data_IF_213576103085
#
_entry.id   IF_213576103085
#
_cell.length_a   1.000
_cell.length_b   1.000
_cell.length_c   1.000
_cell.angle_alpha   90.00
_cell.angle_beta   90.00
_cell.angle_gamma   90.00
#
_symmetry.space_group_name_H-M   'P 1'
#
loop_
_entity.id
_entity.type
_entity.pdbx_description
1 polymer ?
#
# COMPACT_ATOMS: atom_id res chain seq x y z
N UNK A 1 -6.03 -17.45 22.13
CA UNK A 1 -4.97 -16.17 22.51
C UNK A 1 -5.76 -15.04 23.09
N UNK A 2 -5.84 -14.84 23.53
CA UNK A 2 -6.55 -13.35 23.62
C UNK A 2 -6.73 -12.10 22.24
N UNK A 3 -8.08 -11.39 22.14
CA UNK A 3 -7.74 -10.92 20.46
C UNK A 3 -6.77 -9.97 20.39
N UNK A 4 -6.05 -9.29 21.50
CA UNK A 4 -4.89 -7.95 21.81
C UNK A 4 -3.92 -8.98 21.07
N UNK A 5 -3.49 -9.89 21.31
CA UNK A 5 -2.60 -10.65 20.30
C UNK A 5 -2.39 -10.74 19.13
N UNK A 6 -3.34 -10.87 18.61
CA UNK A 6 -3.94 -11.37 16.86
C UNK A 6 -4.15 -9.84 16.80
N UNK A 7 -4.53 -8.44 17.47
CA UNK A 7 -4.29 -7.23 17.15
C UNK A 7 -2.75 -6.91 16.66
N UNK A 8 -1.90 -6.95 17.79
CA UNK A 8 -0.92 -6.75 17.77
C UNK A 8 -0.12 -7.58 16.38
N UNK A 9 -0.31 -8.70 16.25
CA UNK A 9 0.36 -9.29 15.31
C UNK A 9 -0.21 -8.60 13.86
N UNK A 10 -1.47 -8.22 13.51
CA UNK A 10 -2.16 -7.64 12.37
C UNK A 10 -1.36 -6.66 12.47
N UNK A 11 -1.17 -5.47 13.22
CA UNK A 11 -0.29 -3.87 13.28
C UNK A 11 0.81 -4.27 12.90
N UNK A 12 1.77 -5.63 13.46
CA UNK A 12 2.75 -5.85 12.97
C UNK A 12 2.59 -5.60 11.15
N UNK A 13 1.75 -6.80 10.80
CA UNK A 13 1.92 -7.01 9.90
C UNK A 13 1.78 -5.49 8.92
N UNK A 14 0.19 -4.78 9.35
CA UNK A 14 0.55 -3.24 8.35
C UNK A 14 1.92 -2.61 8.68
N UNK A 15 2.34 -2.34 9.75
CA UNK A 15 3.81 -1.93 9.60
C UNK A 15 5.41 -2.81 8.56
N UNK A 16 5.24 -4.29 8.52
CA UNK A 16 5.81 -4.59 7.49
C UNK A 16 5.37 -4.21 5.94
N UNK A 17 4.14 -4.33 5.99
CA UNK A 17 3.58 -3.62 4.23
C UNK A 17 4.07 -2.38 4.10
N UNK A 18 4.14 -1.47 5.02
CA UNK A 18 4.03 -0.23 4.99
C UNK A 18 5.92 0.16 4.80
N UNK A 19 6.32 -0.44 5.68
CA UNK A 19 8.22 -0.54 5.71
C UNK A 19 8.74 -0.91 4.21
N UNK A 20 7.76 -2.40 3.48
CA UNK A 20 8.01 -2.99 1.95
C UNK A 20 7.49 -1.41 1.23
N UNK A 21 6.56 -0.94 0.97
CA UNK A 21 6.11 0.00 0.25
C UNK A 21 7.32 1.32 0.31
N UNK A 22 7.90 1.67 1.49
CA UNK A 22 8.71 2.89 1.57
C UNK A 22 10.17 2.67 0.94
N UNK A 23 10.86 1.12 1.22
CA UNK A 23 11.83 0.97 0.65
C UNK A 23 11.33 0.94 -0.77
N UNK A 24 10.39 -0.03 -1.44
CA UNK A 24 10.31 0.35 -2.62
C UNK A 24 10.01 1.50 -3.65
N UNK A 25 9.24 2.37 -2.53
CA UNK A 25 9.43 4.04 -2.94
C UNK A 25 10.72 4.10 -3.26
N UNK A 26 11.97 4.05 -2.20
CA UNK A 26 13.12 4.81 -2.52
C UNK A 26 14.34 3.77 -3.29
N UNK A 27 13.79 3.00 -3.73
CA UNK A 27 14.43 2.62 -5.00
C UNK A 27 14.34 2.96 -5.86
N UNK A 28 12.99 3.17 -6.11
CA UNK A 28 12.22 3.67 -7.65
C UNK A 28 12.77 5.59 -7.47
N UNK A 29 12.52 5.93 -6.51
CA UNK A 29 13.44 7.47 -6.63
C UNK A 29 15.16 6.69 -6.60
N UNK A 30 16.23 6.47 -6.62
CA UNK A 30 17.07 6.19 -6.76
C UNK A 30 16.80 5.70 -8.14
N UNK A 31 16.26 4.75 -9.11
CA UNK A 31 16.23 4.72 -10.44
C UNK A 31 15.83 5.80 -10.72
N UNK A 32 14.56 6.44 -10.60
CA UNK A 32 14.95 7.91 -11.42
C UNK A 32 15.87 9.01 -10.99
N UNK A 33 16.79 8.84 -10.38
CA UNK A 33 17.74 9.77 -10.03
C UNK A 33 18.85 9.35 -11.11
N UNK A 34 19.13 8.01 -11.17
CA UNK A 34 20.17 7.16 -12.28
C UNK A 34 19.33 7.83 -13.55
N UNK A 35 18.13 7.87 -14.21
CA UNK A 35 17.93 7.97 -15.47
C UNK A 35 18.29 9.72 -15.58
N UNK A 36 17.86 10.15 -14.51
CA UNK A 36 18.18 11.99 -14.73
C UNK A 36 19.66 12.45 -15.09
N UNK A 37 20.32 11.41 -14.07
CA UNK A 37 22.23 11.43 -13.94
C UNK A 37 23.01 10.82 -15.60
N UNK A 38 22.19 9.41 -15.72
CA UNK A 38 23.21 8.72 -16.52
C UNK A 38 22.34 8.49 -18.24
N UNK A 39 21.05 8.66 -18.43
CA UNK A 39 19.52 8.63 -19.59
C UNK A 39 20.11 9.60 -20.42
N UNK A 40 20.92 9.72 -21.29
CA UNK A 40 21.41 10.01 -22.87
C UNK A 40 19.66 9.83 -23.69
N UNK A 41 19.20 8.76 -23.66
CA UNK A 41 17.90 8.80 -24.52
C UNK A 41 16.53 9.88 -24.53
N UNK A 42 15.74 9.65 -25.51
CA UNK A 42 14.54 10.76 -25.18
C UNK A 42 13.48 9.52 -23.93
N UNK A 43 13.86 8.20 -24.42
CA UNK A 43 13.00 7.86 -23.48
C UNK A 43 13.43 7.39 -22.33
N UNK A 44 14.55 7.82 -22.32
CA UNK A 44 15.45 7.85 -20.52
C UNK A 44 14.82 8.90 -19.53
N UNK A 45 15.53 10.10 -20.71
CA UNK A 45 14.79 11.48 -20.24
C UNK A 45 13.50 11.43 -19.42
N UNK A 46 12.52 10.70 -20.58
CA UNK A 46 11.20 10.84 -19.97
C UNK A 46 10.89 10.10 -19.10
N UNK A 47 11.49 8.95 -18.58
CA UNK A 47 11.44 8.39 -17.38
C UNK A 47 11.27 8.79 -15.66
N UNK A 48 12.20 9.96 -15.64
CA UNK A 48 12.10 10.87 -14.56
C UNK A 48 11.28 11.05 -13.68
N UNK A 49 10.35 12.17 -13.98
CA UNK A 49 9.38 12.67 -13.72
C UNK A 49 8.38 11.38 -13.56
N UNK A 50 7.60 10.96 -13.99
CA UNK A 50 7.27 9.51 -14.02
C UNK A 50 7.40 8.79 -12.86
N UNK A 51 8.59 8.44 -13.44
CA UNK A 51 8.91 7.57 -11.59
C UNK A 51 9.02 7.80 -10.54
N UNK A 52 9.78 9.34 -10.51
CA UNK A 52 9.73 9.89 -9.27
C UNK A 52 7.85 10.55 -8.35
N UNK A 53 7.17 10.25 -9.10
CA UNK A 53 6.06 10.01 -8.46
C UNK A 53 5.61 8.72 -8.55
N UNK A 54 5.84 8.01 -9.12
CA UNK A 54 5.83 6.34 -8.58
C UNK A 54 6.34 6.20 -7.39
N UNK A 55 7.85 6.47 -7.51
CA UNK A 55 8.59 6.42 -6.25
C UNK A 55 7.99 7.26 -4.94
N UNK A 56 7.56 8.37 -4.80
CA UNK A 56 7.53 9.17 -3.78
C UNK A 56 6.58 9.01 -3.31
N UNK A 57 4.95 8.73 -3.85
CA UNK A 57 3.82 8.16 -3.31
C UNK A 57 4.25 7.49 -1.97
N UNK A 58 4.54 5.94 -2.61
CA UNK A 58 4.96 4.87 -2.12
C UNK A 58 5.72 5.26 -0.23
N UNK A 59 6.71 5.72 -0.76
CA UNK A 59 7.65 6.49 -0.01
C UNK A 59 6.66 7.17 1.04
N UNK A 60 6.41 7.89 0.59
CA UNK A 60 4.99 9.40 1.88
C UNK A 60 4.22 8.20 2.93
N UNK A 61 3.19 7.84 2.20
CA UNK A 61 2.34 6.95 2.72
C UNK A 61 3.21 5.16 3.29
N UNK A 62 4.29 5.15 3.16
CA UNK A 62 5.16 4.10 3.29
C UNK A 62 5.28 4.17 5.05
N UNK A 63 6.40 5.29 5.05
CA UNK A 63 6.49 5.86 6.35
C UNK A 63 5.17 6.66 7.05
N UNK A 64 4.77 7.13 6.45
CA UNK A 64 3.37 7.77 7.59
C UNK A 64 3.52 6.65 7.86
N UNK A 65 2.22 5.33 7.58
CA UNK A 65 1.74 4.28 7.91
C UNK A 65 2.66 3.49 8.94
N UNK A 66 3.68 2.98 8.79
CA UNK A 66 4.71 2.59 9.84
C UNK A 66 4.93 3.19 10.81
N UNK A 67 5.57 4.78 11.16
CA UNK A 67 5.34 5.52 12.03
C UNK A 67 3.95 5.62 12.93
N UNK A 68 3.17 5.88 12.14
CA UNK A 68 1.72 6.03 13.08
C UNK A 68 1.12 4.68 13.86
N UNK A 69 1.41 3.31 12.78
CA UNK A 69 1.08 2.10 13.17
C UNK A 69 2.07 1.99 14.81
N UNK A 70 3.50 1.89 14.61
CA UNK A 70 3.94 1.52 15.62
C UNK A 70 3.85 2.48 17.13
N UNK A 71 3.54 3.54 16.51
CA UNK A 71 2.72 4.91 17.41
C UNK A 71 1.88 3.87 18.16
N UNK A 72 0.64 3.70 17.44
CA UNK A 72 -0.83 3.42 18.05
C UNK A 72 -0.70 2.06 18.80
N UNK A 73 0.57 1.14 18.91
CA UNK A 73 0.59 -0.16 19.68
C UNK A 73 0.31 0.05 21.25
N UNK A 74 0.65 0.58 21.77
CA UNK A 74 0.42 1.50 23.16
C UNK A 74 -0.76 1.71 23.74
N UNK A 75 -1.79 1.88 22.48
CA UNK A 75 -2.96 2.83 22.63
C UNK A 75 -3.83 1.62 22.17
N UNK A 76 -3.67 0.65 21.64
CA UNK A 76 -4.40 -0.62 21.59
C UNK A 76 -4.28 -1.54 22.76
N UNK A 77 -3.31 -1.63 23.92
CA UNK A 77 -2.99 -2.01 24.48
C UNK A 77 -3.82 -1.40 25.72
N UNK A 78 -3.66 0.35 25.60
CA UNK A 78 -4.54 0.81 26.56
C UNK A 78 -6.14 0.60 26.38
N UNK A 79 -6.47 0.82 25.08
CA UNK A 79 -7.69 0.34 24.95
C UNK A 79 -8.45 -1.22 25.07
N UNK A 80 -7.59 -2.00 24.83
CA UNK A 80 -7.83 -3.50 25.67
C UNK A 80 -8.29 -3.44 26.80
N UNK A 81 -7.22 -3.12 27.89
CA UNK A 81 -7.16 -2.89 29.81
C UNK A 81 -8.30 -2.25 29.82
N UNK A 82 -8.77 -1.07 29.11
CA UNK A 82 -9.91 0.09 29.46
C UNK A 82 -11.17 -0.87 29.37
N UNK A 83 -12.15 -1.21 28.20
CA UNK A 83 -12.77 -2.01 27.94
C UNK A 83 -12.75 -2.93 26.75
N UNK A 84 -12.95 -4.39 27.09
CA UNK A 84 -12.40 -5.05 25.84
C UNK A 84 -13.81 -5.15 25.00
N UNK A 85 -14.77 -5.21 25.37
CA UNK A 85 -15.85 -5.41 24.99
C UNK A 85 -16.35 -3.71 23.64
N UNK A 86 -15.77 -2.95 24.75
CA UNK A 86 -15.58 -1.94 23.60
C UNK A 86 -14.28 -1.69 22.24
N UNK A 87 -13.46 -2.16 22.67
CA UNK A 87 -12.68 -2.51 21.65
C UNK A 87 -12.51 -3.04 20.59
N UNK A 88 -13.36 -4.64 21.17
CA UNK A 88 -13.86 -5.71 19.93
C UNK A 88 -14.32 -4.80 18.75
N UNK A 89 -15.74 -4.24 19.30
CA UNK A 89 -16.78 -3.23 18.73
C UNK A 89 -16.13 -2.53 17.73
N UNK A 90 -15.30 -1.89 18.33
CA UNK A 90 -13.91 -1.05 17.48
C UNK A 90 -13.22 -1.52 16.30
N UNK A 91 -12.79 -2.80 16.63
CA UNK A 91 -11.50 -3.23 15.91
C UNK A 91 -12.44 -3.70 14.79
N UNK A 92 -13.54 -4.16 15.10
CA UNK A 92 -14.39 -5.02 14.13
C UNK A 92 -14.83 -3.62 13.28
N UNK A 93 -15.49 -2.51 13.21
CA UNK A 93 -15.48 -1.63 12.88
C UNK A 93 -14.64 -0.90 11.94
N UNK A 94 -13.54 -1.05 12.02
CA UNK A 94 -11.94 -0.82 11.35
C UNK A 94 -11.86 -1.76 10.36
N UNK A 95 -11.72 -2.68 10.98
CA UNK A 95 -11.22 -3.88 9.60
C UNK A 95 -12.63 -3.84 8.74
N UNK A 96 -13.85 -3.86 9.12
CA UNK A 96 -14.55 -4.13 7.96
C UNK A 96 -14.62 -2.82 7.21
N UNK A 97 -14.48 -1.89 7.71
CA UNK A 97 -14.21 -0.14 7.13
C UNK A 97 -13.28 -0.61 5.79
N UNK A 98 -12.24 -2.16 5.90
CA UNK A 98 -11.14 -1.77 4.64
C UNK A 98 -12.00 -2.57 3.45
N UNK A 99 -12.69 -3.53 3.63
CA UNK A 99 -13.98 -4.27 2.44
C UNK A 99 -14.28 -3.34 0.99
N UNK A 100 -14.25 -1.65 1.82
CA UNK A 100 -15.00 -0.35 1.18
C UNK A 100 -13.39 0.32 0.40
N UNK A 101 -12.18 0.19 1.21
CA UNK A 101 -11.10 0.52 0.03
C UNK A 101 -10.75 -0.29 -0.33
N UNK A 102 -10.79 -1.65 -0.46
CA UNK A 102 -10.66 -2.60 -1.63
C UNK A 102 -11.50 -3.13 -3.10
N UNK A 103 -12.82 -2.31 -2.49
CA UNK A 103 -13.80 -2.39 -3.40
C UNK A 103 -13.27 -0.98 -4.64
N UNK A 104 -12.70 -0.29 -4.11
CA UNK A 104 -12.54 0.95 -5.53
C UNK A 104 -10.95 0.37 -5.42
N UNK A 105 -10.28 0.13 -4.89
CA UNK A 105 -8.27 0.16 -5.11
C UNK A 105 -7.92 -1.23 -6.40
N UNK A 106 -8.55 -2.69 -6.29
CA UNK A 106 -8.23 -2.97 -6.97
C UNK A 106 -8.88 -2.99 -8.40
N UNK A 107 -10.18 -2.27 -8.77
CA UNK A 107 -10.63 -2.04 -10.19
C UNK A 107 -9.48 -0.51 -10.44
N UNK A 108 -8.75 0.18 -9.52
CA UNK A 108 -8.03 1.18 -10.23
C UNK A 108 -6.68 0.71 -10.47
N UNK A 109 -6.34 -0.43 -9.49
CA UNK A 109 -5.12 -1.02 -10.04
C UNK A 109 -4.82 -1.73 -11.08
N UNK A 110 -6.27 -2.75 -11.13
CA UNK A 110 -6.55 -3.24 -12.78
C UNK A 110 -6.41 -2.24 -14.12
N UNK A 111 -7.08 -0.82 -13.51
CA UNK A 111 -7.32 -0.23 -14.80
C UNK A 111 -5.76 0.64 -15.08
N UNK A 112 -5.08 1.21 -14.26
CA UNK A 112 -3.82 1.76 -14.10
C UNK A 112 -2.77 0.61 -14.90
N UNK A 113 -3.06 -0.74 -14.33
CA UNK A 113 -2.23 -1.64 -14.71
C UNK A 113 -2.39 -2.12 -16.47
N UNK A 114 -3.73 -2.53 -17.07
CA UNK A 114 -3.89 -2.88 -17.87
C UNK A 114 -4.08 -1.87 -19.01
N UNK A 115 -4.69 -0.57 -18.54
CA UNK A 115 -5.16 0.88 -19.29
C UNK A 115 -3.64 1.47 -19.89
N UNK A 116 -2.69 0.96 -18.87
CA UNK A 116 -0.99 1.81 -19.25
C UNK A 116 -0.09 0.54 -20.54
N UNK A 117 -0.51 -0.68 -20.05
CA UNK A 117 -0.38 -1.45 -20.91
C UNK A 117 -1.01 -1.10 -22.23
N UNK A 118 -2.36 -1.10 -22.40
CA UNK A 118 -2.83 -0.44 -23.82
C UNK A 118 -1.78 0.90 -24.30
N UNK A 119 -2.46 1.66 -23.41
CA UNK A 119 -2.04 2.84 -23.53
C UNK A 119 -0.14 3.03 -24.32
N UNK A 120 0.79 2.26 -23.46
CA UNK A 120 1.42 1.91 -24.39
C UNK A 120 1.94 1.72 -25.78
N UNK A 121 1.12 1.10 -25.99
CA UNK A 121 1.16 0.20 -27.42
C UNK A 121 0.13 1.20 -28.55
N UNK A 122 -0.47 1.86 -28.10
CA UNK A 122 -1.33 3.03 -28.66
C UNK A 122 -0.60 4.71 -29.19
N UNK A 123 0.37 4.72 -28.35
CA UNK A 123 1.53 6.18 -28.30
C UNK A 123 2.54 5.93 -28.92
N UNK A 124 3.27 6.93 -29.34
CA UNK A 124 4.31 7.14 -29.89
C UNK A 124 5.57 7.78 -29.76
N UNK A 125 5.48 8.49 -28.62
CA UNK A 125 6.21 9.83 -27.84
C UNK A 125 6.62 9.37 -26.76
N UNK A 126 7.92 9.36 -26.15
CA UNK A 126 8.55 8.99 -25.41
C UNK A 126 7.86 9.38 -23.86
N UNK A 127 7.78 10.72 -23.79
CA UNK A 127 6.75 10.79 -22.39
C UNK A 127 5.10 9.92 -22.17
N UNK A 128 4.41 9.68 -23.02
CA UNK A 128 3.43 9.41 -23.39
C UNK A 128 3.71 7.64 -23.30
N UNK A 129 4.93 7.08 -23.30
CA UNK A 129 5.01 5.52 -23.59
C UNK A 129 5.98 5.62 -21.42
N UNK A 130 6.50 6.83 -21.46
CA UNK A 130 6.91 6.88 -19.72
C UNK A 130 5.66 6.79 -19.13
N UNK A 131 4.78 7.39 -18.95
CA UNK A 131 3.21 7.24 -18.44
C UNK A 131 3.34 6.50 -18.53
N UNK A 132 2.42 5.70 -19.42
CA UNK A 132 2.20 4.03 -19.81
C UNK A 132 2.84 3.27 -18.62
N UNK A 133 4.20 3.23 -18.76
CA UNK A 133 5.36 2.36 -18.08
C UNK A 133 4.82 2.89 -16.53
N UNK A 134 5.02 3.83 -16.06
CA UNK A 134 4.40 4.38 -14.72
C UNK A 134 3.08 3.66 -14.19
N UNK A 135 2.14 3.95 -15.05
CA UNK A 135 1.01 3.33 -14.68
C UNK A 135 1.03 1.99 -14.29
N UNK A 136 1.36 0.99 -15.36
CA UNK A 136 1.94 0.06 -15.05
C UNK A 136 2.35 -0.32 -13.74
N UNK A 137 3.34 0.09 -13.51
CA UNK A 137 4.40 -0.22 -12.27
C UNK A 137 2.88 0.38 -10.90
N UNK A 138 2.74 1.30 -10.95
CA UNK A 138 1.85 1.91 -9.97
C UNK A 138 0.71 0.56 -9.54
N UNK A 139 -0.25 0.38 -10.81
CA UNK A 139 -0.99 -0.59 -10.76
C UNK A 139 -0.86 -1.71 -9.94
N UNK A 140 0.35 -2.56 -10.73
CA UNK A 140 1.10 -3.83 -9.93
C UNK A 140 1.27 -3.72 -8.58
N UNK A 141 2.04 -2.67 -8.40
CA UNK A 141 2.08 -2.63 -7.00
C UNK A 141 0.90 -2.33 -5.55
N UNK A 142 -0.10 -1.73 -6.44
CA UNK A 142 -0.79 -1.23 -5.47
C UNK A 142 -1.73 -2.39 -5.34
N UNK A 143 -2.07 -3.10 -6.42
CA UNK A 143 -2.08 -4.53 -6.64
C UNK A 143 -1.85 -5.64 -5.33
N UNK A 144 -0.67 -5.85 -5.17
CA UNK A 144 0.24 -7.03 -4.88
C UNK A 144 -0.27 -6.12 -3.13
N UNK A 145 0.14 -4.82 -2.96
CA UNK A 145 0.27 -4.27 -1.69
C UNK A 145 -1.84 -4.74 -0.83
N UNK A 146 -1.97 -5.05 -1.52
CA UNK A 146 -3.68 -4.56 -1.04
C UNK A 146 -4.44 -6.11 -1.38
N UNK A 147 -3.99 -6.98 -1.88
CA UNK A 147 -3.94 -8.45 -1.87
C UNK A 147 -3.42 -8.85 -0.72
N UNK A 148 -2.43 -8.70 0.20
CA UNK A 148 -1.83 -9.06 1.50
C UNK A 148 -2.88 -8.36 2.06
N UNK A 149 -3.26 -7.03 2.59
CA UNK A 149 -3.55 -6.39 3.19
C UNK A 149 -4.94 -6.80 3.73
N UNK A 150 -5.48 -7.44 2.22
CA UNK A 150 -7.10 -8.28 2.30
C UNK A 150 -7.05 -9.34 2.49
N UNK A 151 -6.29 -10.17 2.32
CA UNK A 151 -5.90 -11.98 3.15
C UNK A 151 -5.52 -11.46 5.05
N UNK A 152 -4.54 -10.46 5.19
CA UNK A 152 -4.68 -10.38 6.22
C UNK A 152 -6.04 -9.68 7.37
N UNK A 153 -6.58 -9.49 6.51
CA UNK A 153 -8.25 -8.19 7.06
C UNK A 153 -8.92 -9.90 7.30
N UNK A 154 -9.02 -10.41 6.23
CA UNK A 154 -10.01 -11.54 6.62
C UNK A 154 -9.46 -12.39 7.16
N UNK A 155 -8.41 -12.65 7.97
CA UNK A 155 -8.15 -13.86 9.01
C UNK A 155 -8.00 -12.73 10.24
N UNK A 156 -7.74 -11.36 10.48
CA UNK A 156 -7.91 -10.65 11.56
C UNK A 156 -9.95 -10.78 11.97
N UNK A 157 -10.57 -10.25 10.98
CA UNK A 157 -11.80 -10.45 11.54
C UNK A 157 -12.62 -11.93 11.53
N UNK A 158 -11.95 -12.95 11.40
CA UNK A 158 -12.70 -14.31 12.28
C UNK A 158 -11.92 -14.56 13.61
N UNK A 159 -10.76 -13.73 13.49
CA UNK A 159 -10.27 -13.48 14.99
C UNK A 159 -11.52 -12.78 16.18
N UNK A 160 -11.72 -11.44 15.70
CA UNK A 160 -12.44 -10.64 16.46
C UNK A 160 -13.78 -11.52 16.15
N UNK A 161 -15.21 -11.65 15.26
CA UNK A 161 -16.25 -12.83 15.30
C UNK A 161 -15.90 -13.64 16.14
N UNK A 162 -14.76 -14.52 16.50
CA UNK A 162 -14.50 -15.78 17.88
C UNK A 162 -14.76 -14.81 19.58
N UNK A 163 -13.94 -13.56 19.35
CA UNK A 163 -14.05 -12.69 20.41
C UNK A 163 -15.32 -12.07 20.98
N UNK A 164 -16.64 -11.83 19.82
CA UNK A 164 -17.86 -11.41 20.24
C UNK A 164 -18.72 -12.55 20.83
N UNK A 165 -18.36 -13.74 20.38
CA UNK A 165 -19.15 -14.97 20.83
C UNK A 165 -18.83 -15.35 22.20
#
# INVERSE_FOLDING_TARGET
MELIHHTLDWVKGEILEAKIMAIAGVVIVLCAISFWKFGTTPYAKAMVIPMLVVGIIPLIFGISGAVSNQRNISHYQEAWEKNQQTFVISEKERVEGFDNIFKYSYPFAIICTIGGAILFFLVSTPNWKAISLALMMLGLMAYIIDHFAAERADIYLKYIKEAIK
#
